data_IF_498971889919
#
_entry.id   IF_498971889919
#
_cell.length_a   1.000
_cell.length_b   1.000
_cell.length_c   1.000
_cell.angle_alpha   90.00
_cell.angle_beta   90.00
_cell.angle_gamma   90.00
#
_symmetry.space_group_name_H-M   'P 1'
#
loop_
_entity.id
_entity.type
_entity.pdbx_description
1 polymer ?
#
# COMPACT_ATOMS: atom_id res chain seq x y z
N UNK A 1 3.20 -3.30 27.85
CA UNK A 1 3.08 -3.47 26.55
C UNK A 1 2.65 -4.80 26.51
N UNK A 2 1.73 -5.74 26.63
CA UNK A 2 1.70 -7.02 27.17
C UNK A 2 0.41 -7.83 25.88
N UNK A 3 -0.05 -6.85 25.05
CA UNK A 3 -0.90 -7.35 24.11
C UNK A 3 -0.55 -8.00 22.46
N UNK A 4 1.30 -7.80 22.66
CA UNK A 4 1.32 -8.32 21.18
C UNK A 4 1.26 -9.66 20.96
N UNK A 5 2.12 -10.84 22.23
CA UNK A 5 2.24 -11.80 22.08
C UNK A 5 0.95 -12.93 21.56
N UNK A 6 0.29 -12.44 22.10
CA UNK A 6 -1.46 -13.17 22.39
C UNK A 6 -1.95 -12.85 20.77
N UNK A 7 -1.66 -11.58 20.59
CA UNK A 7 -2.10 -11.12 18.94
C UNK A 7 -1.68 -11.26 18.01
N UNK A 8 -0.40 -11.64 17.89
CA UNK A 8 0.68 -12.76 17.01
C UNK A 8 0.59 -13.72 16.96
N UNK A 9 -0.05 -15.07 17.89
CA UNK A 9 -0.40 -15.95 18.16
C UNK A 9 -1.35 -15.87 17.43
N UNK A 10 -2.85 -15.31 17.81
CA UNK A 10 -4.04 -16.08 17.09
C UNK A 10 -3.61 -15.26 15.58
N UNK A 11 -2.63 -13.96 15.00
CA UNK A 11 -2.89 -13.92 13.99
C UNK A 11 -2.21 -15.16 13.41
N UNK A 12 -1.14 -15.92 13.80
CA UNK A 12 -0.15 -17.49 12.83
C UNK A 12 -1.07 -18.05 12.90
N UNK A 13 -1.96 -18.88 13.61
CA UNK A 13 -2.94 -19.50 14.06
C UNK A 13 -3.82 -19.18 12.76
N UNK A 14 -4.70 -18.19 12.61
CA UNK A 14 -5.14 -17.96 11.15
C UNK A 14 -4.93 -17.59 9.97
N UNK A 15 -3.54 -17.41 9.98
CA UNK A 15 -2.42 -17.52 8.73
C UNK A 15 -2.48 -18.82 8.26
N UNK A 16 -2.30 -19.80 9.08
CA UNK A 16 -2.24 -20.96 8.95
C UNK A 16 -3.84 -21.69 8.32
N UNK A 17 -4.39 -21.42 8.93
CA UNK A 17 -5.92 -21.43 7.80
C UNK A 17 -6.28 -21.02 7.04
N UNK A 18 -6.07 -19.98 6.95
CA UNK A 18 -5.92 -19.46 5.19
C UNK A 18 -5.17 -20.00 3.99
N UNK A 19 -4.08 -20.55 4.63
CA UNK A 19 -2.76 -21.09 3.67
C UNK A 19 -3.14 -22.12 3.14
N UNK A 20 -4.26 -22.50 3.53
CA UNK A 20 -4.87 -23.95 3.08
C UNK A 20 -6.22 -23.77 1.81
N UNK A 21 -6.19 -23.05 1.63
CA UNK A 21 -6.98 -22.44 0.79
C UNK A 21 -6.71 -20.84 -0.37
N UNK A 22 -5.84 -20.65 0.19
CA UNK A 22 -5.01 -19.37 -0.67
C UNK A 22 -4.18 -19.87 -1.98
N UNK A 23 -4.99 -19.25 -3.52
CA UNK A 23 -4.20 -19.39 -4.45
C UNK A 23 -3.60 -18.38 -4.79
N UNK A 24 -3.60 -17.38 -4.34
CA UNK A 24 -3.06 -16.40 -4.95
C UNK A 24 -1.06 -16.07 -4.05
N UNK A 25 0.08 -16.10 -5.04
CA UNK A 25 0.89 -16.29 -4.63
C UNK A 25 1.33 -15.22 -3.59
N UNK A 26 1.23 -13.94 -3.92
CA UNK A 26 0.73 -12.92 -2.99
C UNK A 26 1.36 -13.23 -1.76
N UNK A 27 -0.32 -13.43 -1.48
CA UNK A 27 -1.18 -13.67 -0.01
C UNK A 27 -0.51 -14.81 0.43
N UNK A 28 -0.07 -15.49 -0.62
CA UNK A 28 0.50 -17.14 0.46
C UNK A 28 2.07 -16.11 0.76
N UNK A 29 2.68 -15.79 0.31
CA UNK A 29 3.78 -15.42 1.18
C UNK A 29 3.82 -14.63 2.18
N UNK A 30 2.58 -13.45 2.01
CA UNK A 30 2.25 -13.24 3.24
C UNK A 30 1.81 -13.71 4.17
N UNK A 31 1.20 -14.23 4.08
CA UNK A 31 0.62 -15.86 5.20
C UNK A 31 1.78 -16.22 5.48
N UNK A 32 2.84 -17.03 4.53
CA UNK A 32 3.84 -17.48 5.34
C UNK A 32 4.89 -16.41 6.21
N UNK A 33 5.28 -15.58 5.63
CA UNK A 33 5.63 -14.83 6.61
C UNK A 33 4.92 -14.41 8.21
N UNK A 34 4.16 -14.10 8.13
CA UNK A 34 2.75 -14.19 9.36
C UNK A 34 2.74 -15.62 10.36
N UNK A 35 2.63 -16.52 9.59
CA UNK A 35 3.03 -17.46 10.47
C UNK A 35 4.74 -18.12 10.91
N UNK A 36 5.40 -18.18 10.55
CA UNK A 36 7.05 -17.68 11.08
C UNK A 36 6.91 -16.51 12.22
N UNK A 37 5.98 -15.70 12.63
CA UNK A 37 5.81 -14.62 13.75
C UNK A 37 6.57 -13.37 12.78
N UNK A 38 6.47 -13.12 11.75
CA UNK A 38 7.17 -11.71 10.84
C UNK A 38 5.11 -11.01 10.80
N UNK A 39 4.80 -10.38 12.42
CA UNK A 39 4.30 -9.60 12.55
C UNK A 39 4.50 -8.16 12.13
N UNK A 40 3.96 -7.62 11.29
CA UNK A 40 4.07 -6.24 11.05
C UNK A 40 5.79 -5.44 10.32
N UNK A 41 5.79 -4.67 10.29
CA UNK A 41 6.28 -4.02 9.54
C UNK A 41 7.89 -4.70 9.85
N UNK A 42 7.94 -4.55 11.08
CA UNK A 42 9.69 -5.16 11.81
C UNK A 42 9.62 -6.60 11.58
N UNK A 43 8.77 -7.58 11.67
CA UNK A 43 8.77 -8.97 11.18
C UNK A 43 9.18 -8.98 9.54
N UNK A 44 8.43 -8.17 8.49
CA UNK A 44 8.63 -8.15 7.09
C UNK A 44 10.33 -8.10 7.18
N UNK A 45 10.90 -6.98 7.47
CA UNK A 45 11.96 -6.40 7.30
C UNK A 45 13.23 -7.50 7.71
N UNK A 46 12.72 -7.78 9.12
CA UNK A 46 13.33 -9.40 8.69
C UNK A 46 13.43 -10.26 7.96
N UNK A 47 12.35 -10.59 7.49
CA UNK A 47 12.23 -11.34 6.31
C UNK A 47 13.07 -10.97 4.90
N UNK A 48 13.06 -9.94 4.48
CA UNK A 48 13.81 -9.12 3.92
C UNK A 48 15.32 -9.04 3.57
N UNK A 49 15.90 -9.19 4.91
CA UNK A 49 17.37 -8.99 5.49
C UNK A 49 17.82 -10.47 5.18
N UNK A 50 16.63 -11.69 5.33
CA UNK A 50 17.11 -13.01 5.11
C UNK A 50 17.53 -13.57 3.43
N UNK A 51 16.17 -12.56 3.04
CA UNK A 51 16.57 -12.99 1.52
C UNK A 51 17.81 -12.32 0.74
N UNK A 52 17.83 -11.40 1.42
CA UNK A 52 19.22 -10.36 0.96
C UNK A 52 20.51 -10.56 1.29
N UNK A 53 21.02 -11.76 0.46
CA UNK A 53 22.06 -12.61 0.94
C UNK A 53 23.17 -12.00 0.61
N UNK A 54 23.71 -11.03 -0.33
CA UNK A 54 24.16 -9.88 -0.55
C UNK A 54 24.29 -8.39 0.40
N UNK A 55 23.26 -8.35 0.64
CA UNK A 55 23.05 -7.48 1.89
C UNK A 55 23.13 -5.59 1.18
N UNK A 56 22.47 -5.93 -0.23
CA UNK A 56 22.90 -4.83 -1.27
C UNK A 56 21.70 -4.13 -0.71
N UNK A 57 20.41 -4.46 -0.20
CA UNK A 57 19.21 -3.99 0.70
C UNK A 57 18.59 -3.65 -0.88
N UNK A 58 18.25 -4.62 -1.56
CA UNK A 58 17.61 -4.92 -2.69
C UNK A 58 17.64 -6.42 -3.48
N UNK A 59 16.24 -7.06 -3.76
CA UNK A 59 16.11 -8.62 -4.38
C UNK A 59 16.65 -8.63 -5.59
N UNK A 60 17.46 -9.13 -6.24
CA UNK A 60 17.61 -9.74 -7.62
C UNK A 60 16.71 -10.98 -7.59
N UNK A 61 16.32 -11.63 -9.22
CA UNK A 61 15.37 -12.36 -9.20
C UNK A 61 15.41 -13.90 -8.51
N UNK A 62 17.00 -13.96 -8.48
CA UNK A 62 17.89 -15.07 -7.56
C UNK A 62 17.22 -14.99 -6.07
N UNK A 63 17.65 -13.98 -5.67
CA UNK A 63 17.60 -14.32 -4.50
C UNK A 63 16.00 -14.20 -3.85
N UNK A 64 14.90 -13.51 -4.92
CA UNK A 64 13.81 -13.00 -4.98
C UNK A 64 13.21 -14.86 -4.85
N UNK A 65 13.62 -15.45 -5.70
CA UNK A 65 13.21 -16.97 -5.71
C UNK A 65 13.90 -18.19 -4.95
N UNK A 66 15.01 -17.77 -4.36
CA UNK A 66 15.95 -18.71 -3.14
C UNK A 66 14.53 -18.17 -1.69
N UNK A 67 14.47 -17.17 -1.65
CA UNK A 67 13.69 -16.28 -0.64
C UNK A 67 12.29 -16.73 -0.72
N UNK A 68 11.65 -17.69 -1.65
CA UNK A 68 9.90 -17.60 -1.81
C UNK A 68 10.31 -19.45 -1.22
N UNK A 69 10.83 -20.22 -1.77
CA UNK A 69 11.39 -21.63 -1.91
C UNK A 69 11.90 -22.06 -0.36
N UNK A 70 12.63 -21.11 0.16
CA UNK A 70 12.93 -21.31 1.53
C UNK A 70 11.74 -20.84 2.48
N UNK A 71 10.74 -19.87 2.17
CA UNK A 71 9.22 -19.65 2.83
C UNK A 71 8.56 -20.51 2.81
N UNK A 72 8.62 -21.63 1.55
CA UNK A 72 7.93 -22.54 1.45
C UNK A 72 6.56 -22.46 0.37
N UNK A 73 6.60 -21.21 -0.39
CA UNK A 73 6.31 -20.58 -1.17
C UNK A 73 6.50 -21.51 -2.72
N UNK A 74 6.78 -22.67 -2.98
CA UNK A 74 7.32 -23.13 -4.10
C UNK A 74 6.26 -23.10 -5.43
N UNK A 75 7.45 -22.71 -6.62
CA UNK A 75 6.41 -21.84 -7.81
C UNK A 75 7.41 -22.41 -8.99
N UNK A 76 7.01 -22.70 -10.28
CA UNK A 76 7.16 -22.55 -11.65
C UNK A 76 8.60 -21.36 -11.47
N UNK A 77 9.50 -21.31 -12.18
CA UNK A 77 10.16 -20.12 -12.65
C UNK A 77 9.66 -19.25 -13.14
N UNK A 78 8.68 -19.77 -13.90
CA UNK A 78 7.84 -18.65 -14.60
C UNK A 78 6.58 -17.82 -13.88
N UNK A 79 6.08 -18.04 -12.94
CA UNK A 79 5.04 -17.66 -11.77
C UNK A 79 5.94 -17.04 -11.30
N UNK A 80 7.75 -17.23 -10.63
CA UNK A 80 7.92 -16.71 -10.19
C UNK A 80 8.42 -15.17 -10.46
N UNK A 81 8.80 -14.83 -11.64
CA UNK A 81 9.25 -13.89 -12.38
C UNK A 81 8.12 -13.09 -13.02
N UNK A 82 6.74 -13.59 -13.09
CA UNK A 82 5.50 -12.94 -13.19
C UNK A 82 5.60 -12.24 -11.83
N UNK A 83 5.51 -13.00 -10.24
CA UNK A 83 5.48 -12.15 -9.27
C UNK A 83 6.63 -11.21 -8.99
N UNK A 84 7.79 -11.54 -9.31
CA UNK A 84 8.68 -10.38 -9.48
C UNK A 84 8.61 -9.08 -9.98
N UNK A 85 8.03 -9.23 -11.08
CA UNK A 85 7.62 -7.81 -11.82
C UNK A 85 6.06 -7.40 -10.78
N UNK A 86 5.90 -8.08 -10.38
CA UNK A 86 4.67 -7.34 -9.62
C UNK A 86 4.81 -6.87 -8.50
N UNK A 87 6.00 -7.40 -7.94
CA UNK A 87 7.07 -6.20 -6.75
C UNK A 87 7.80 -5.23 -7.24
N UNK A 88 8.39 -5.33 -8.41
CA UNK A 88 9.77 -4.29 -9.28
C UNK A 88 8.66 -3.65 -9.88
N UNK A 89 8.02 -2.39 -9.14
CA UNK A 89 7.14 -1.48 -9.32
C UNK A 89 7.80 -0.18 -10.68
N UNK A 90 8.75 0.00 -9.95
CA UNK A 90 9.56 1.44 -11.08
C UNK A 90 10.63 0.63 -12.17
N UNK A 91 10.63 -0.96 -12.18
CA UNK A 91 10.88 -1.65 -13.67
C UNK A 91 12.62 -1.38 -13.05
N UNK A 92 13.07 -1.31 -12.02
CA UNK A 92 14.33 -1.42 -11.80
C UNK A 92 15.34 -2.72 -11.82
N UNK A 93 14.61 -3.62 -12.12
CA UNK A 93 14.98 -5.48 -12.22
C UNK A 93 15.52 -5.72 -10.83
N UNK A 94 15.32 -4.79 -9.48
CA UNK A 94 15.39 -5.52 -8.71
C UNK A 94 14.33 -5.12 -7.18
N UNK A 95 13.91 -5.90 -6.54
CA UNK A 95 13.08 -5.55 -5.35
C UNK A 95 13.40 -4.92 -4.04
N UNK A 96 13.06 -3.69 -4.36
CA UNK A 96 13.39 -2.49 -3.21
C UNK A 96 12.57 -2.88 -1.56
N UNK A 97 13.33 -2.75 -0.53
CA UNK A 97 12.59 -2.82 0.97
C UNK A 97 11.08 -1.96 0.46
N UNK A 98 10.75 -1.20 -0.15
CA UNK A 98 9.56 -0.36 0.15
C UNK A 98 8.78 -0.83 -0.85
N UNK A 99 8.94 -1.32 -2.05
CA UNK A 99 7.85 -2.36 -2.86
C UNK A 99 7.82 -3.60 -2.44
N UNK A 100 8.44 -3.86 -1.45
CA UNK A 100 8.82 -5.55 -0.96
C UNK A 100 7.00 -5.32 0.06
N UNK A 101 7.63 -3.84 0.94
CA UNK A 101 6.56 -3.58 2.15
C UNK A 101 5.15 -3.27 1.58
N UNK A 102 5.16 -2.80 0.46
CA UNK A 102 4.11 -1.66 0.17
C UNK A 102 2.85 -3.82 -0.95
N UNK A 103 3.52 -4.15 -1.15
CA UNK A 103 3.09 -5.46 -2.15
C UNK A 103 2.85 -6.60 -0.99
N UNK A 104 3.48 -6.99 0.36
CA UNK A 104 3.20 -7.60 1.12
C UNK A 104 1.85 -7.17 2.52
N UNK A 105 1.73 -6.07 1.77
CA UNK A 105 0.82 -5.42 2.68
C UNK A 105 -0.71 -6.18 2.85
N UNK A 106 -1.57 -6.14 3.97
CA UNK A 106 -2.47 -6.69 4.51
C UNK A 106 -3.59 -6.23 3.33
N UNK A 107 -4.52 -7.17 3.12
CA UNK A 107 -5.08 -6.32 1.38
C UNK A 107 -6.54 -5.72 2.76
N UNK A 108 -6.85 -4.64 2.44
CA UNK A 108 -7.94 -3.69 3.37
C UNK A 108 -9.38 -4.56 2.88
N UNK A 109 -10.21 -4.47 4.29
CA UNK A 109 -11.43 -4.67 4.17
C UNK A 109 -12.37 -4.51 3.14
N UNK A 110 -13.26 -5.41 2.89
CA UNK A 110 -14.26 -4.95 1.89
C UNK A 110 -15.11 -3.53 2.57
N UNK A 111 -15.13 -3.33 3.44
CA UNK A 111 -15.85 -2.23 4.61
C UNK A 111 -14.99 -0.90 4.24
N UNK A 112 -13.48 -0.73 4.16
CA UNK A 112 -12.34 0.11 4.00
C UNK A 112 -12.35 0.52 2.72
N UNK A 113 -12.46 -0.64 1.81
CA UNK A 113 -12.64 -0.53 0.34
C UNK A 113 -13.53 0.47 -0.41
N UNK A 114 -14.51 0.54 0.95
CA UNK A 114 -15.81 0.76 0.23
C UNK A 114 -15.94 2.71 0.09
N UNK A 115 -15.37 2.86 1.85
CA UNK A 115 -15.42 4.34 2.01
C UNK A 115 -13.89 4.64 1.26
N UNK A 116 -12.92 4.09 0.82
CA UNK A 116 -12.08 4.82 0.20
C UNK A 116 -13.06 5.32 -1.22
N UNK A 117 -13.29 4.04 -2.08
CA UNK A 117 -14.19 4.49 -3.11
C UNK A 117 -15.16 5.86 -3.07
N UNK A 118 -15.70 5.66 -2.05
CA UNK A 118 -16.81 7.22 -1.65
C UNK A 118 -15.98 8.00 -1.53
N UNK A 119 -14.86 8.06 -1.01
CA UNK A 119 -13.99 9.24 -0.86
C UNK A 119 -13.50 9.99 -2.58
N UNK A 120 -12.84 8.99 -3.04
CA UNK A 120 -12.38 8.89 -4.47
C UNK A 120 -13.53 9.97 -5.70
N UNK A 121 -14.69 8.87 -5.67
CA UNK A 121 -16.29 9.37 -6.58
C UNK A 121 -16.38 10.84 -5.99
N UNK A 122 -16.28 11.16 -4.77
CA UNK A 122 -16.27 12.35 -4.31
C UNK A 122 -15.84 13.66 -4.81
N UNK A 123 -14.15 13.05 -4.88
CA UNK A 123 -13.46 14.02 -5.61
C UNK A 123 -13.10 14.29 -7.09
N UNK A 124 -13.68 13.16 -7.42
CA UNK A 124 -14.03 13.24 -9.46
C UNK A 124 -14.75 13.38 -9.59
N UNK A 125 -14.95 14.73 -10.07
CA UNK A 125 -16.34 15.34 -10.52
C UNK A 125 -16.23 15.02 -11.80
N UNK A 126 -15.31 15.06 -12.56
CA UNK A 126 -15.56 15.17 -14.10
C UNK A 126 -16.05 13.68 -14.61
N UNK A 127 -15.98 12.76 -13.26
CA UNK A 127 -16.34 11.19 -13.64
C UNK A 127 -15.28 10.34 -14.47
N UNK A 128 -14.61 11.02 -15.20
CA UNK A 128 -12.99 9.81 -15.57
C UNK A 128 -12.50 9.31 -15.28
N UNK A 129 -12.55 9.19 -13.87
CA UNK A 129 -11.77 7.94 -13.23
C UNK A 129 -10.44 8.51 -13.04
N UNK A 130 -9.84 9.55 -12.99
CA UNK A 130 -8.40 10.40 -12.72
C UNK A 130 -9.16 11.53 -11.82
N UNK A 131 -8.43 11.70 -10.55
CA UNK A 131 -8.42 13.18 -10.06
C UNK A 131 -7.69 14.11 -10.19
N UNK A 132 -7.97 15.04 -10.71
CA UNK A 132 -7.37 16.50 -11.14
C UNK A 132 -7.54 17.67 -10.29
N UNK A 133 -6.26 19.13 -11.15
CA UNK A 133 -6.64 20.26 -10.33
C UNK A 133 -8.17 20.92 -10.22
N UNK A 134 -8.83 20.54 -11.76
CA UNK A 134 -9.85 21.16 -12.13
C UNK A 134 -11.16 20.04 -10.98
N UNK A 135 -10.58 19.04 -10.49
CA UNK A 135 -12.12 18.40 -9.68
C UNK A 135 -11.89 19.00 -8.38
N UNK A 136 -10.44 19.37 -8.27
CA UNK A 136 -10.62 19.99 -6.53
C UNK A 136 -10.64 21.35 -6.57
N UNK A 137 -10.97 22.20 -7.86
CA UNK A 137 -11.73 23.06 -7.99
C UNK A 137 -13.04 23.49 -7.69
N UNK A 138 -14.16 22.17 -7.85
CA UNK A 138 -14.94 22.36 -7.55
C UNK A 138 -15.54 21.59 -6.42
N UNK A 139 -14.11 21.92 -5.07
CA UNK A 139 -14.75 20.70 -3.89
C UNK A 139 -13.83 21.84 -2.70
N UNK A 140 -12.71 22.07 -3.06
CA UNK A 140 -11.90 22.74 -2.26
C UNK A 140 -11.80 24.34 -2.07
N UNK A 141 -11.41 25.29 -1.88
CA UNK A 141 -11.60 26.81 -1.87
C UNK A 141 -10.19 27.21 -2.06
N UNK A 142 -8.99 27.44 -2.08
CA UNK A 142 -7.44 27.85 -2.40
C UNK A 142 -7.27 28.88 -1.23
N UNK A 143 -8.55 29.96 -1.03
CA UNK A 143 -8.49 31.20 -0.64
C UNK A 143 -8.07 31.03 1.03
N UNK A 144 -8.40 30.25 1.40
CA UNK A 144 -8.15 29.98 2.74
C UNK A 144 -6.52 29.41 2.88
N UNK A 145 -5.92 28.77 1.94
CA UNK A 145 -4.63 28.31 2.14
C UNK A 145 -3.49 29.21 2.44
N UNK A 146 -3.44 29.12 3.71
CA UNK A 146 -1.82 30.81 4.10
C UNK A 146 -0.68 30.65 2.64
N UNK A 147 -0.47 29.94 2.22
CA UNK A 147 0.68 30.31 1.30
C UNK A 147 0.10 30.81 0.08
N UNK A 148 -1.26 30.48 -0.35
CA UNK A 148 -2.46 31.78 -1.10
C UNK A 148 -2.60 32.88 -0.68
N UNK A 149 -3.00 33.02 0.45
CA UNK A 149 -2.87 34.32 1.27
C UNK A 149 -1.71 35.40 1.27
N UNK A 150 -0.60 34.71 1.45
CA UNK A 150 0.95 35.83 1.49
C UNK A 150 1.03 35.56 0.21
N UNK A 151 0.38 35.13 -0.82
CA UNK A 151 0.66 35.13 -2.74
C UNK A 151 1.87 34.14 -3.01
N UNK A 152 2.62 33.71 -2.01
CA UNK A 152 3.91 32.98 -2.55
C UNK A 152 2.95 31.30 -3.07
N UNK A 153 2.36 31.32 -3.33
CA UNK A 153 1.47 29.99 -4.15
C UNK A 153 0.36 30.78 -4.91
N UNK A 154 0.20 29.79 -6.04
CA UNK A 154 -1.18 30.48 -6.86
C UNK A 154 -1.54 29.20 -6.14
N UNK A 155 -3.28 29.21 -7.18
CA UNK A 155 -4.55 28.38 -6.64
C UNK A 155 -4.13 27.02 -7.18
N UNK A 156 -3.37 26.97 -8.42
CA UNK A 156 -2.83 25.61 -9.14
C UNK A 156 -1.76 24.86 -8.38
N UNK A 157 -0.53 25.61 -7.65
CA UNK A 157 0.22 25.33 -6.48
C UNK A 157 0.04 25.02 -5.53
N UNK A 158 -1.58 25.31 -5.09
CA UNK A 158 -2.00 24.44 -3.60
C UNK A 158 -2.85 23.08 -4.07
N UNK A 159 -3.14 23.25 -5.22
CA UNK A 159 -3.85 21.90 -5.63
C UNK A 159 -3.30 20.75 -6.12
N UNK A 160 -2.21 21.26 -6.67
CA UNK A 160 -1.29 20.29 -7.06
C UNK A 160 -0.02 19.64 -6.09
N UNK A 161 -0.12 20.91 -4.86
CA UNK A 161 0.60 20.30 -3.93
C UNK A 161 -0.41 19.03 -3.40
N UNK A 162 -1.64 19.53 -3.11
CA UNK A 162 -2.22 18.57 -2.44
C UNK A 162 -2.63 17.10 -3.12
N UNK A 163 -2.75 17.30 -4.89
CA UNK A 163 -2.40 16.06 -5.65
C UNK A 163 -1.42 15.35 -5.30
N UNK A 164 -0.37 15.71 -5.33
CA UNK A 164 1.11 15.29 -4.75
C UNK A 164 0.84 14.51 -3.96
N UNK A 165 0.68 14.83 -2.53
CA UNK A 165 0.39 13.68 -1.61
C UNK A 165 -0.27 12.30 -2.01
N UNK A 166 -1.01 11.97 -2.88
CA UNK A 166 -2.08 11.17 -3.07
C UNK A 166 -1.06 10.37 -4.50
N UNK A 167 -0.44 11.06 -5.66
CA UNK A 167 0.23 10.56 -6.51
C UNK A 167 1.34 9.94 -6.46
N UNK A 168 1.39 8.87 -7.60
CA UNK A 168 2.32 7.78 -6.92
C UNK A 168 4.30 8.59 -6.82
N UNK A 169 4.99 7.80 -5.75
CA UNK A 169 6.24 8.25 -6.18
C UNK A 169 7.21 8.22 -7.07
N UNK A 170 6.72 7.17 -7.88
CA UNK A 170 7.39 6.58 -9.04
C UNK A 170 6.70 7.76 -10.07
N UNK A 171 6.13 8.19 -10.58
CA UNK A 171 5.32 8.98 -11.33
C UNK A 171 4.34 10.34 -11.24
N UNK A 172 5.17 11.26 -10.92
CA UNK A 172 4.35 12.42 -10.97
C UNK A 172 3.74 13.38 -11.76
N UNK A 173 2.84 12.58 -12.32
CA UNK A 173 1.75 13.88 -13.63
C UNK A 173 0.88 14.59 -12.91
N UNK A 174 0.37 14.44 -11.78
CA UNK A 174 -0.60 15.66 -11.44
C UNK A 174 -1.51 15.18 -11.44
N UNK A 175 -2.26 13.68 -11.83
CA UNK A 175 -3.32 12.95 -11.81
C UNK A 175 -3.22 12.44 -10.65
N UNK A 176 -4.42 11.85 -10.01
CA UNK A 176 -4.44 10.75 -9.08
C UNK A 176 -5.73 9.88 -9.50
N UNK A 177 -4.72 8.84 -10.01
CA UNK A 177 -5.49 7.56 -10.58
C UNK A 177 -6.32 6.98 -9.18
N UNK A 178 -7.30 6.21 -9.87
CA UNK A 178 -8.07 5.08 -8.22
C UNK A 178 -6.73 4.54 -8.23
N UNK A 179 -5.96 3.84 -8.16
CA UNK A 179 -4.98 2.88 -7.83
C UNK A 179 -3.65 3.59 -7.11
N UNK A 180 -3.95 4.91 -7.16
CA UNK A 180 -2.81 5.72 -6.53
C UNK A 180 -3.82 6.01 -5.09
N UNK A 181 -4.52 6.43 -5.34
CA UNK A 181 -5.58 6.76 -4.13
C UNK A 181 -5.57 5.51 -2.99
N UNK A 182 -6.23 4.50 -3.92
CA UNK A 182 -6.02 3.27 -3.16
C UNK A 182 -4.94 2.58 -2.54
N UNK A 183 -3.80 2.74 -3.34
CA UNK A 183 -2.15 2.28 -3.07
C UNK A 183 -1.83 3.60 -1.64
N UNK A 184 -2.17 4.73 -1.88
CA UNK A 184 -2.09 5.41 -0.46
C UNK A 184 -3.11 5.49 0.62
N UNK A 185 -4.59 5.23 0.67
CA UNK A 185 -4.96 4.74 1.45
C UNK A 185 -5.21 2.80 2.31
N UNK A 186 -4.32 2.21 1.25
CA UNK A 186 -3.63 1.01 1.53
C UNK A 186 -2.76 1.26 2.88
N UNK A 187 -1.73 1.92 2.78
CA UNK A 187 -0.84 2.53 3.62
C UNK A 187 -1.32 2.83 5.12
N UNK A 188 -2.41 4.30 5.45
CA UNK A 188 -2.83 4.59 6.17
C UNK A 188 -3.69 3.48 6.94
N UNK A 189 -4.52 2.23 5.96
CA UNK A 189 -5.27 1.45 6.84
C UNK A 189 -4.36 0.34 7.44
N UNK A 190 -2.98 0.05 6.71
CA UNK A 190 -2.01 -0.78 7.54
C UNK A 190 -1.33 -0.60 8.74
N UNK A 191 -1.58 0.94 9.08
CA UNK A 191 -1.83 1.50 10.42
C UNK A 191 -2.37 2.04 11.08
N UNK A 192 -3.58 1.14 11.03
CA UNK A 192 -4.61 1.13 11.91
C UNK A 192 -5.69 -0.05 12.44
N UNK A 193 -5.40 -0.51 13.47
CA UNK A 193 -5.80 -1.97 13.75
C UNK A 193 -7.33 -2.25 13.24
N UNK A 194 -8.75 -0.82 13.66
CA UNK A 194 -9.62 -1.04 13.57
C UNK A 194 -10.39 -0.40 12.61
N UNK A 195 -11.33 -1.45 11.40
CA UNK A 195 -11.71 -0.82 10.70
C UNK A 195 -12.81 0.54 10.76
N UNK A 196 -13.30 0.32 12.17
CA UNK A 196 -14.19 0.84 12.71
C UNK A 196 -13.57 2.62 12.79
N UNK A 197 -12.68 2.53 13.41
CA UNK A 197 -11.82 3.93 13.56
C UNK A 197 -11.55 4.38 12.20
N UNK A 198 -10.66 3.69 11.20
CA UNK A 198 -10.89 4.08 9.87
C UNK A 198 -11.35 4.45 9.27
N UNK A 199 -13.06 3.81 9.15
CA UNK A 199 -13.84 4.13 8.33
C UNK A 199 -14.20 5.32 8.84
N UNK A 200 -14.25 5.88 10.44
CA UNK A 200 -14.27 7.16 10.77
C UNK A 200 -14.00 8.36 10.53
N UNK A 201 -12.72 8.04 10.64
CA UNK A 201 -11.28 8.46 9.84
C UNK A 201 -11.85 9.64 8.67
N UNK A 202 -11.80 8.48 7.40
CA UNK A 202 -12.51 8.42 6.37
C UNK A 202 -13.27 9.77 5.97
N UNK A 203 -14.69 9.11 6.73
CA UNK A 203 -16.14 9.89 6.71
C UNK A 203 -15.74 11.38 7.29
N UNK A 204 -15.04 11.51 8.14
CA UNK A 204 -15.01 12.85 8.82
C UNK A 204 -13.88 13.32 8.25
N UNK A 205 -12.85 13.13 7.51
CA UNK A 205 -11.82 13.91 6.85
C UNK A 205 -12.04 14.16 5.25
N UNK A 206 -12.77 13.45 4.94
CA UNK A 206 -13.86 13.66 3.42
C UNK A 206 -15.24 14.31 3.42
N UNK A 207 -15.81 14.39 4.62
CA UNK A 207 -16.86 14.54 5.01
C UNK A 207 -18.49 14.35 4.12
N UNK A 208 -17.83 12.40 4.07
CA UNK A 208 -18.74 11.55 3.65
C UNK A 208 -20.37 11.21 4.23
#
# INVERSE_FOLDING_TARGET
MAGTARHDREMAINAKKQLAGCSDPVERLRLQCLTRGSSGIKGLGRTFKIMDDNSNRSLDLKEFIKGLNDYGVLMEKEEATALFQQFDRDGSGTIDFDEFLITLRPPMSKARKQVVMEAFRKLDKTGDGVITVEDLRGVYNAKYHPKYQNGEWTEDEVFRTFLDSFDSPYEKDGKVTKDEFFSYYSGVSASIDSDVYFILMMRNAWRL
#
